data_IF_991490471349
#
_entry.id   IF_991490471349
#
_cell.length_a   1.000
_cell.length_b   1.000
_cell.length_c   1.000
_cell.angle_alpha   90.00
_cell.angle_beta   90.00
_cell.angle_gamma   90.00
#
_symmetry.space_group_name_H-M   'P 1'
#
loop_
_entity.id
_entity.type
_entity.pdbx_description
1 polymer ?
#
# COMPACT_ATOMS: atom_id res chain seq x y z
N UNK A 1 18.96 -28.44 -1.96
CA UNK A 1 18.37 -27.82 -1.03
C UNK A 1 17.84 -28.64 0.17
N UNK A 2 18.86 -28.77 0.91
CA UNK A 2 19.27 -30.14 2.47
C UNK A 2 18.05 -30.30 2.66
N UNK A 3 16.80 -30.46 2.94
CA UNK A 3 15.59 -30.83 3.60
C UNK A 3 16.34 -31.15 5.10
N UNK A 4 16.50 -30.62 6.20
CA UNK A 4 16.49 -31.46 7.47
C UNK A 4 15.68 -32.67 7.67
N UNK A 5 16.90 -33.90 8.21
CA UNK A 5 15.80 -34.74 8.32
C UNK A 5 15.04 -34.26 9.85
N UNK A 6 14.09 -34.69 9.39
CA UNK A 6 12.68 -34.56 10.22
C UNK A 6 13.19 -35.10 11.40
N UNK A 7 13.33 -34.13 12.81
CA UNK A 7 13.35 -34.86 14.18
C UNK A 7 12.05 -35.34 14.48
N UNK A 8 11.65 -36.85 14.81
CA UNK A 8 11.03 -37.10 15.37
C UNK A 8 9.79 -36.04 16.46
N UNK A 9 8.82 -35.97 15.97
CA UNK A 9 8.00 -34.63 17.05
C UNK A 9 7.71 -33.12 16.36
N UNK A 10 8.60 -33.10 14.82
CA UNK A 10 8.51 -32.05 14.16
C UNK A 10 6.72 -31.86 13.49
N UNK A 11 6.51 -30.99 13.46
CA UNK A 11 4.62 -30.92 12.39
C UNK A 11 4.77 -29.81 11.81
N UNK A 12 4.79 -29.67 10.39
CA UNK A 12 4.92 -28.93 8.88
C UNK A 12 3.28 -28.30 9.05
N UNK A 13 2.92 -27.38 9.02
CA UNK A 13 2.10 -26.60 8.42
C UNK A 13 2.15 -25.40 7.34
N UNK A 14 1.06 -25.77 6.64
CA UNK A 14 0.89 -24.90 5.87
C UNK A 14 -0.32 -24.04 5.84
N UNK A 15 0.26 -22.64 5.91
CA UNK A 15 -0.47 -21.44 6.40
C UNK A 15 -0.60 -20.64 5.04
N UNK A 16 -2.00 -20.70 4.44
CA UNK A 16 -2.44 -20.14 3.02
C UNK A 16 -2.05 -21.16 1.91
N UNK A 17 -2.47 -20.26 0.86
CA UNK A 17 -2.39 -18.88 0.40
C UNK A 17 -3.69 -18.58 0.48
N UNK A 18 -4.93 -19.38 0.77
CA UNK A 18 -6.49 -19.34 1.64
C UNK A 18 -6.48 -19.46 2.70
N UNK A 19 -5.91 -19.07 3.73
CA UNK A 19 -6.32 -19.52 5.45
C UNK A 19 -6.68 -18.08 5.74
N UNK A 20 -7.51 -18.44 7.31
CA UNK A 20 -7.88 -17.23 8.14
C UNK A 20 -7.29 -16.61 8.45
N UNK A 21 -6.32 -16.71 9.24
CA UNK A 21 -4.90 -16.04 9.78
C UNK A 21 -3.96 -15.79 8.91
N UNK A 22 -3.68 -15.99 7.55
CA UNK A 22 -3.14 -14.76 6.52
C UNK A 22 -3.65 -14.07 5.70
N UNK A 23 -2.52 -13.14 5.37
CA UNK A 23 -3.37 -11.17 4.89
C UNK A 23 -3.14 -12.06 3.67
N UNK A 24 -4.74 -12.19 2.78
CA UNK A 24 -4.42 -12.16 1.28
C UNK A 24 -4.30 -13.45 0.97
N UNK A 25 -2.87 -13.14 -0.22
CA UNK A 25 -2.93 -14.48 -0.46
C UNK A 25 -1.30 -15.43 -0.09
N UNK A 26 -0.92 -14.48 0.88
CA UNK A 26 0.47 -14.75 1.59
C UNK A 26 0.30 -16.43 2.15
N UNK A 27 1.58 -17.13 1.07
CA UNK A 27 1.52 -18.73 1.37
C UNK A 27 2.81 -18.84 2.60
N UNK A 28 2.71 -19.52 4.09
CA UNK A 28 3.66 -19.86 4.51
C UNK A 28 3.91 -21.31 5.19
N UNK A 29 5.14 -21.83 5.12
CA UNK A 29 5.53 -23.37 5.63
C UNK A 29 5.88 -23.26 6.77
N UNK A 30 5.46 -23.63 7.68
CA UNK A 30 5.53 -23.37 9.08
C UNK A 30 5.94 -25.15 9.15
N UNK A 31 7.24 -24.62 10.53
CA UNK A 31 7.99 -26.32 10.58
C UNK A 31 7.49 -25.72 12.69
N UNK A 32 6.89 -26.43 13.65
CA UNK A 32 6.95 -26.05 14.61
C UNK A 32 7.14 -27.58 15.50
N UNK A 33 8.05 -27.02 16.68
CA UNK A 33 7.87 -28.12 18.18
C UNK A 33 6.94 -27.77 18.72
N UNK A 34 6.20 -28.42 18.85
CA UNK A 34 4.58 -28.00 19.85
C UNK A 34 4.05 -27.06 19.07
N UNK A 35 3.81 -25.63 19.66
CA UNK A 35 3.99 -24.29 19.63
C UNK A 35 5.21 -23.65 19.49
N UNK A 36 6.45 -24.10 19.28
CA UNK A 36 7.07 -23.23 19.24
C UNK A 36 7.73 -23.54 17.37
N UNK A 37 7.77 -22.24 16.93
CA UNK A 37 8.23 -22.35 15.49
C UNK A 37 9.97 -22.27 15.31
N UNK A 38 10.22 -23.41 14.51
CA UNK A 38 11.40 -23.95 14.24
C UNK A 38 11.74 -23.13 12.86
N UNK A 39 11.17 -22.97 11.91
CA UNK A 39 11.13 -22.77 11.06
C UNK A 39 10.13 -21.94 9.94
N UNK A 40 10.25 -21.16 9.19
CA UNK A 40 9.27 -20.41 8.15
C UNK A 40 9.94 -20.30 7.05
N UNK A 41 9.14 -20.99 6.00
CA UNK A 41 9.78 -20.82 4.72
C UNK A 41 8.26 -20.08 3.62
N UNK A 42 8.30 -18.67 3.40
CA UNK A 42 7.63 -17.87 2.50
C UNK A 42 7.86 -18.18 0.97
N UNK A 43 6.61 -19.10 0.64
CA UNK A 43 6.29 -19.03 -0.69
C UNK A 43 5.71 -18.11 -1.48
N UNK A 44 6.49 -17.42 -2.20
CA UNK A 44 6.13 -16.43 -2.98
C UNK A 44 5.49 -16.38 -4.71
N UNK A 45 4.97 -15.56 -5.56
CA UNK A 45 4.43 -15.57 -6.54
C UNK A 45 2.73 -15.65 -6.71
N UNK A 46 2.08 -15.59 -5.46
CA UNK A 46 0.82 -16.18 -5.88
C UNK A 46 -0.05 -14.72 -6.39
N UNK A 47 0.66 -13.39 -5.90
CA UNK A 47 0.09 -12.11 -6.81
C UNK A 47 1.41 -11.97 -8.33
N UNK A 48 2.05 -12.83 -8.39
CA UNK A 48 2.32 -12.37 -9.95
C UNK A 48 1.58 -12.32 -11.44
N UNK A 49 1.73 -11.04 -11.48
CA UNK A 49 1.07 -10.86 -12.65
C UNK A 49 1.55 -10.76 -14.17
N UNK A 50 3.28 -10.70 -14.41
CA UNK A 50 3.60 -10.65 -15.42
C UNK A 50 3.78 -9.03 -15.62
N UNK A 51 4.10 -8.33 -14.76
CA UNK A 51 4.27 -7.26 -15.09
C UNK A 51 5.36 -6.48 -16.08
N UNK A 52 6.31 -7.05 -15.81
CA UNK A 52 7.39 -6.52 -16.66
C UNK A 52 7.42 -6.87 -17.72
N UNK A 53 6.68 -7.98 -18.37
CA UNK A 53 6.29 -8.51 -19.77
C UNK A 53 5.15 -7.42 -20.21
N UNK A 54 4.09 -6.87 -19.15
CA UNK A 54 3.32 -5.95 -19.65
C UNK A 54 3.96 -4.48 -20.03
N UNK A 55 5.13 -4.29 -19.31
CA UNK A 55 6.56 -3.04 -19.35
C UNK A 55 6.71 -3.14 -20.68
N UNK A 56 7.34 -4.37 -21.55
CA UNK A 56 8.13 -4.70 -22.63
C UNK A 56 6.84 -3.96 -23.74
N UNK A 57 5.62 -4.29 -23.72
CA UNK A 57 5.02 -4.29 -24.76
C UNK A 57 4.17 -2.56 -24.35
N UNK A 58 4.35 -1.86 -23.94
CA UNK A 58 3.59 -0.56 -23.35
C UNK A 58 4.89 0.45 -23.75
N UNK A 59 3.78 1.51 -23.70
CA UNK A 59 4.57 3.30 -23.82
C UNK A 59 4.41 3.45 -21.61
N UNK A 60 5.70 4.08 -21.41
CA UNK A 60 5.78 4.79 -20.55
C UNK A 60 4.19 5.32 -19.94
N UNK A 61 3.72 5.89 -20.85
CA UNK A 61 2.25 6.63 -20.12
C UNK A 61 1.07 5.79 -20.32
N UNK A 62 1.41 4.48 -21.12
CA UNK A 62 0.40 3.23 -21.55
C UNK A 62 0.55 2.44 -20.08
N UNK A 63 1.52 2.41 -19.15
CA UNK A 63 2.01 1.89 -18.14
C UNK A 63 1.88 2.33 -16.85
N UNK A 64 1.73 3.38 -16.77
CA UNK A 64 1.08 3.98 -15.14
C UNK A 64 0.03 3.65 -14.88
N UNK A 65 -0.87 3.15 -15.50
CA UNK A 65 -2.38 2.17 -14.99
C UNK A 65 -2.18 1.09 -14.37
N UNK A 66 -1.30 0.40 -14.65
CA UNK A 66 -0.14 -0.74 -14.19
C UNK A 66 0.39 -0.43 -12.68
N UNK A 67 0.95 0.26 -13.01
CA UNK A 67 1.88 0.53 -12.42
C UNK A 67 1.25 1.09 -10.51
N UNK A 68 0.02 1.71 -10.79
CA UNK A 68 -0.66 1.70 -9.22
C UNK A 68 -1.31 0.48 -8.49
N UNK A 69 -0.89 -0.12 -9.60
CA UNK A 69 -1.40 -1.95 -8.99
C UNK A 69 -0.04 -2.95 -7.92
N UNK A 70 0.77 -2.51 -8.19
CA UNK A 70 2.27 -2.89 -7.75
C UNK A 70 2.19 -2.94 -6.28
N UNK A 71 1.97 -2.01 -5.61
CA UNK A 71 1.51 -1.48 -4.22
C UNK A 71 -0.07 -0.94 -4.12
N UNK A 72 -0.92 -1.52 -4.26
CA UNK A 72 -1.90 -1.04 -4.14
C UNK A 72 -2.21 -0.51 -3.05
N UNK A 73 -1.84 -0.39 -1.96
CA UNK A 73 -2.13 0.27 -0.67
C UNK A 73 -1.08 1.48 -0.70
N UNK A 74 -0.10 1.89 -1.17
CA UNK A 74 0.69 2.99 -1.37
C UNK A 74 0.54 3.65 -3.01
N UNK A 75 -0.64 3.59 -3.17
CA UNK A 75 0.02 3.71 -4.71
C UNK A 75 0.54 4.95 -5.36
N UNK A 76 0.69 6.17 -4.57
CA UNK A 76 0.90 7.54 -4.69
C UNK A 76 2.52 7.29 -4.87
N UNK A 77 3.03 6.23 -4.22
CA UNK A 77 4.52 6.08 -4.38
C UNK A 77 5.14 5.56 -5.92
N UNK A 78 4.36 4.39 -5.99
CA UNK A 78 4.42 3.88 -7.15
C UNK A 78 4.38 4.54 -8.60
N UNK A 79 3.24 5.38 -8.63
CA UNK A 79 3.20 6.33 -9.38
C UNK A 79 4.36 7.02 -9.51
N UNK A 80 5.09 8.08 -8.20
CA UNK A 80 5.58 9.15 -8.32
C UNK A 80 7.32 8.48 -8.53
N UNK A 81 7.47 7.28 -8.47
CA UNK A 81 8.44 6.22 -8.81
C UNK A 81 8.65 6.33 -10.36
N UNK A 82 7.61 6.24 -10.91
CA UNK A 82 7.05 6.09 -12.55
C UNK A 82 7.36 7.08 -13.23
N UNK A 83 7.12 8.31 -12.91
CA UNK A 83 7.02 9.42 -12.90
C UNK A 83 8.09 10.27 -13.02
N UNK A 84 8.98 10.17 -11.93
CA UNK A 84 9.79 10.55 -11.49
C UNK A 84 11.12 10.49 -12.37
N UNK A 85 11.60 9.21 -12.83
CA UNK A 85 12.52 8.65 -13.78
C UNK A 85 12.51 9.40 -15.14
N UNK A 86 11.38 9.05 -16.23
CA UNK A 86 11.12 10.17 -17.08
C UNK A 86 11.15 11.37 -16.96
N UNK A 87 11.12 12.03 -16.36
CA UNK A 87 11.18 13.64 -16.00
C UNK A 87 12.83 13.57 -15.78
N UNK A 88 13.28 13.10 -14.97
CA UNK A 88 14.52 13.11 -14.85
C UNK A 88 15.69 13.15 -16.32
N UNK A 89 15.47 11.73 -16.88
CA UNK A 89 16.15 11.14 -18.15
C UNK A 89 15.75 12.50 -19.07
N UNK A 90 13.97 13.14 -19.27
CA UNK A 90 14.22 13.84 -20.06
C UNK A 90 14.12 15.59 -19.43
N UNK A 91 14.98 15.84 -18.47
CA UNK A 91 14.92 16.89 -17.90
C UNK A 91 13.67 17.74 -17.61
N UNK A 92 12.69 17.31 -17.53
CA UNK A 92 11.53 17.74 -17.74
C UNK A 92 11.62 18.42 -16.36
N UNK A 93 11.08 19.68 -16.02
CA UNK A 93 10.37 20.51 -14.80
C UNK A 93 9.05 20.45 -14.55
N UNK A 94 8.84 20.07 -13.08
CA UNK A 94 7.11 19.78 -12.49
C UNK A 94 6.94 21.54 -12.26
N UNK A 95 6.27 21.72 -12.09
CA UNK A 95 5.44 23.26 -11.86
C UNK A 95 5.25 22.93 -10.18
N UNK A 96 5.87 24.20 -9.44
CA UNK A 96 5.99 24.00 -8.22
C UNK A 96 4.89 23.81 -7.17
N UNK A 97 3.69 24.11 -8.37
CA UNK A 97 2.08 23.68 -7.20
C UNK A 97 1.91 21.88 -7.48
N UNK A 98 2.46 21.69 -8.62
CA UNK A 98 2.65 20.10 -8.81
C UNK A 98 3.76 19.50 -7.51
N UNK A 99 4.41 20.00 -7.67
CA UNK A 99 5.08 19.34 -6.59
C UNK A 99 5.00 19.11 -5.09
N UNK A 100 4.12 20.19 -4.70
CA UNK A 100 3.45 20.59 -3.29
C UNK A 100 2.16 19.27 -3.53
N UNK A 101 1.44 19.32 -4.46
CA UNK A 101 0.47 18.23 -4.53
C UNK A 101 0.51 16.79 -3.90
N UNK A 102 1.65 16.61 -4.90
CA UNK A 102 2.47 15.08 -5.27
C UNK A 102 2.78 15.03 -3.80
N UNK A 103 3.80 16.16 -2.68
CA UNK A 103 4.14 15.90 -1.60
C UNK A 103 2.63 15.44 -0.28
N UNK A 104 1.66 16.41 -0.63
CA UNK A 104 0.68 15.92 -0.14
C UNK A 104 -0.05 14.78 0.07
N UNK A 105 -0.26 14.47 -1.21
CA UNK A 105 -0.92 13.04 -1.74
C UNK A 105 0.01 11.92 -1.68
N UNK A 106 1.45 12.02 -1.04
CA UNK A 106 2.57 11.09 -0.96
C UNK A 106 2.19 11.02 0.99
N UNK A 107 2.14 11.62 1.61
CA UNK A 107 2.20 11.78 2.87
C UNK A 107 0.90 11.56 3.08
N UNK A 108 -0.71 11.56 2.96
CA UNK A 108 -1.51 11.16 3.16
C UNK A 108 -2.17 9.45 2.89
N UNK A 109 -1.38 9.16 1.89
CA UNK A 109 -1.09 7.46 0.93
C UNK A 109 -0.07 6.98 2.39
N UNK A 110 0.68 7.63 2.57
CA UNK A 110 1.84 7.05 3.79
C UNK A 110 1.08 6.31 5.38
N UNK A 111 -0.05 8.01 5.49
CA UNK A 111 -1.04 7.33 6.42
C UNK A 111 -2.16 6.38 6.47
N UNK A 112 -2.52 6.52 5.17
CA UNK A 112 -3.42 5.38 4.70
C UNK A 112 -2.74 3.82 5.31
N UNK A 113 -1.89 3.67 4.35
CA UNK A 113 -0.57 2.60 4.35
C UNK A 113 -0.28 1.69 6.04
N UNK A 114 0.12 2.81 6.07
CA UNK A 114 0.29 2.57 7.91
C UNK A 114 -0.93 2.51 8.77
N UNK A 115 -2.03 3.23 8.62
CA UNK A 115 -3.68 2.61 9.28
C UNK A 115 -3.83 1.02 8.74
N UNK A 116 -3.44 0.81 7.23
CA UNK A 116 -3.67 -0.35 6.88
C UNK A 116 -2.81 -1.87 7.39
N UNK A 117 -1.39 -1.17 7.81
CA UNK A 117 -0.52 -2.41 8.64
C UNK A 117 -0.87 -2.07 10.05
N UNK A 118 -1.42 -1.07 10.69
CA UNK A 118 -1.55 -1.18 12.28
C UNK A 118 -2.89 -1.85 12.34
N UNK A 119 -3.95 -1.93 11.47
CA UNK A 119 -5.34 -2.49 11.69
C UNK A 119 -5.26 -4.03 12.07
N UNK A 120 -4.42 -4.08 11.03
CA UNK A 120 -4.55 -5.81 11.20
C UNK A 120 -3.26 -6.71 12.13
N UNK A 121 -2.68 -5.69 12.44
CA UNK A 121 -1.68 -5.97 13.30
C UNK A 121 -1.75 -5.68 14.48
N UNK A 122 -2.60 -4.93 15.35
CA UNK A 122 -3.84 -5.06 16.23
C UNK A 122 -4.62 -6.20 16.68
N UNK A 123 -4.98 -6.59 15.40
CA UNK A 123 -6.27 -7.94 15.26
C UNK A 123 -5.36 -8.65 15.45
N UNK A 124 -3.85 -9.23 15.05
CA UNK A 124 -2.96 -10.51 15.16
C UNK A 124 -3.34 -10.93 16.80
N UNK A 125 -2.71 -9.51 17.40
CA UNK A 125 -1.99 -10.06 18.63
C UNK A 125 -3.28 -9.78 19.62
N UNK A 126 -4.55 -9.63 19.01
CA UNK A 126 -5.86 -9.84 20.14
C UNK A 126 -6.68 -9.08 20.26
N UNK A 127 -6.16 -7.41 19.45
CA UNK A 127 -6.90 -6.21 20.09
C UNK A 127 -7.39 -5.70 18.83
N UNK A 128 -8.74 -6.45 18.63
CA UNK A 128 -9.92 -6.47 17.63
C UNK A 128 -10.30 -4.89 17.76
N UNK A 129 -10.97 -4.44 18.85
CA UNK A 129 -11.34 -2.60 18.43
C UNK A 129 -10.75 -2.24 18.39
N UNK A 130 -9.56 -1.87 18.15
CA UNK A 130 -8.40 -0.70 17.20
C UNK A 130 -8.26 -1.09 15.85
N UNK A 131 -8.81 -1.89 15.61
CA UNK A 131 -8.84 -2.38 13.93
C UNK A 131 -9.72 -1.62 13.31
N UNK A 132 -11.25 -1.33 13.92
CA UNK A 132 -12.07 -0.65 13.44
C UNK A 132 -11.90 0.69 13.86
N UNK A 133 -11.73 0.93 14.58
CA UNK A 133 -11.06 2.69 14.52
C UNK A 133 -10.14 2.89 13.88
N UNK A 134 -9.08 2.42 13.00
CA UNK A 134 -8.19 2.67 12.74
C UNK A 134 -8.79 2.76 11.38
N UNK A 135 -9.89 1.64 11.02
CA UNK A 135 -10.41 1.55 9.59
C UNK A 135 -11.07 2.66 9.47
N UNK A 136 -12.41 2.85 10.44
CA UNK A 136 -12.73 4.50 10.25
C UNK A 136 -12.20 5.77 9.87
N UNK A 137 -10.74 5.93 10.73
CA UNK A 137 -9.75 6.76 9.81
C UNK A 137 -9.42 6.84 8.20
N UNK A 138 -9.20 5.63 8.40
CA UNK A 138 -8.76 5.26 6.68
C UNK A 138 -9.54 5.52 5.93
N UNK A 139 -11.05 5.63 5.77
CA UNK A 139 -11.70 5.90 5.45
C UNK A 139 -12.03 8.08 4.72
N UNK A 140 -11.58 8.24 5.81
CA UNK A 140 -11.55 9.80 5.89
C UNK A 140 -10.05 10.29 4.69
N UNK A 141 -9.58 9.51 4.85
CA UNK A 141 -8.16 9.73 3.83
C UNK A 141 -8.56 9.35 2.25
N UNK A 142 -9.70 8.43 2.49
CA UNK A 142 -10.39 8.22 0.99
C UNK A 142 -10.68 8.88 0.24
N UNK A 143 -11.92 9.60 0.99
CA UNK A 143 -12.65 10.58 0.90
C UNK A 143 -12.39 11.65 0.24
N UNK A 144 -11.07 12.43 0.98
CA UNK A 144 -9.90 13.12 0.22
C UNK A 144 -9.62 13.01 -1.03
N UNK A 145 -9.15 11.74 -1.64
CA UNK A 145 -8.54 10.57 -2.21
C UNK A 145 -9.21 10.77 -3.34
N UNK A 146 -10.56 10.73 -3.66
CA UNK A 146 -11.87 11.09 -3.97
C UNK A 146 -12.34 12.14 -4.18
N UNK A 147 -12.55 12.76 -3.22
CA UNK A 147 -12.24 14.07 -4.06
C UNK A 147 -11.54 14.96 -4.71
N UNK A 148 -10.66 14.37 -5.56
CA UNK A 148 -9.28 14.83 -5.66
C UNK A 148 -8.92 14.46 -6.96
N UNK A 149 -9.16 12.84 -7.04
CA UNK A 149 -8.78 12.09 -8.36
C UNK A 149 -10.14 11.37 -8.56
N UNK A 150 -11.37 11.18 -8.48
CA UNK A 150 -12.55 10.25 -8.10
C UNK A 150 -12.37 9.11 -8.24
N UNK A 151 -10.92 8.80 -7.51
CA UNK A 151 -10.91 7.24 -6.78
C UNK A 151 -10.18 6.92 -5.68
N UNK A 152 -11.13 5.83 -4.89
CA UNK A 152 -10.21 5.80 -3.97
C UNK A 152 -9.21 5.08 -3.40
N UNK A 153 -9.04 4.15 -4.26
CA UNK A 153 -7.45 3.55 -4.49
C UNK A 153 -7.24 3.79 -6.22
N UNK A 154 -6.11 3.27 -6.53
CA UNK A 154 -5.46 3.35 -8.18
C UNK A 154 -5.67 4.57 -9.00
N UNK A 155 -5.46 5.52 -8.20
CA UNK A 155 -5.94 7.08 -7.86
C UNK A 155 -5.08 7.78 -9.50
N UNK A 156 -4.10 7.19 -10.15
CA UNK A 156 -3.55 7.52 -11.53
C UNK A 156 -3.63 9.06 -11.89
N UNK A 157 -3.14 9.92 -10.25
CA UNK A 157 -2.99 11.31 -10.36
C UNK A 157 -1.93 11.89 -11.01
N UNK A 158 -0.87 11.03 -10.89
CA UNK A 158 0.44 11.74 -11.51
C UNK A 158 0.54 11.55 -12.51
N UNK A 159 1.58 12.51 -13.30
CA UNK A 159 1.15 12.42 -14.83
C UNK A 159 3.32 12.96 -15.33
N UNK A 160 3.16 12.67 -15.97
CA UNK A 160 4.92 13.29 -16.35
C UNK A 160 4.76 14.58 -16.54
N UNK A 161 5.73 15.48 -15.70
CA UNK A 161 5.46 17.25 -15.55
C UNK A 161 4.48 17.28 -15.27
N UNK A 162 4.21 17.21 -14.31
CA UNK A 162 2.97 17.71 -12.80
C UNK A 162 1.80 16.27 -12.19
N UNK A 163 0.66 16.56 -12.29
CA UNK A 163 -0.51 16.05 -12.02
C UNK A 163 -1.73 15.81 -12.85
N UNK A 164 -2.52 14.87 -12.92
CA UNK A 164 -4.02 15.39 -14.02
C UNK A 164 -4.70 16.30 -13.40
N UNK A 165 -4.93 17.08 -12.60
CA UNK A 165 -5.75 18.30 -12.22
C UNK A 165 -5.35 18.62 -10.87
N UNK A 166 -5.50 19.86 -10.74
CA UNK A 166 -5.47 20.78 -9.57
C UNK A 166 -6.59 20.30 -8.40
N UNK A 167 -6.24 20.50 -7.28
CA UNK A 167 -7.01 20.48 -6.35
C UNK A 167 -8.78 21.28 -6.74
N UNK A 168 -10.07 20.31 -6.28
CA UNK A 168 -11.13 20.93 -5.80
C UNK A 168 -11.19 22.04 -5.31
N UNK A 169 -11.76 23.15 -5.29
CA UNK A 169 -11.97 24.24 -4.09
C UNK A 169 -12.36 23.74 -2.67
N UNK A 170 -11.54 24.51 -2.02
CA UNK A 170 -12.07 23.98 -0.68
C UNK A 170 -11.99 22.34 0.17
N UNK A 171 -11.02 22.02 -0.87
CA UNK A 171 -9.76 20.63 -0.38
C UNK A 171 -9.03 21.04 0.78
N UNK A 172 -8.26 21.57 0.22
CA UNK A 172 -7.01 22.08 1.39
C UNK A 172 -7.76 22.29 2.54
N UNK A 173 -8.22 23.17 2.86
CA UNK A 173 -9.32 23.17 4.04
C UNK A 173 -9.89 21.95 4.75
N UNK A 174 -10.59 21.20 3.97
CA UNK A 174 -11.15 19.48 4.51
C UNK A 174 -9.85 18.79 4.77
N UNK A 175 -8.61 19.04 4.09
CA UNK A 175 -6.92 18.51 4.25
C UNK A 175 -6.56 18.77 6.06
N UNK A 176 -6.91 19.84 5.92
CA UNK A 176 -6.40 20.72 7.62
C UNK A 176 -6.89 19.87 8.59
N UNK A 177 -8.56 20.20 8.18
CA UNK A 177 -9.26 19.70 9.65
C UNK A 177 -9.30 17.82 9.19
N UNK A 178 -8.99 17.41 8.59
CA UNK A 178 -8.52 15.85 9.03
C UNK A 178 -7.64 15.97 10.03
N UNK A 179 -6.39 16.38 9.02
CA UNK A 179 -5.11 16.56 9.82
C UNK A 179 -5.34 17.10 11.10
N UNK A 180 -6.21 17.87 11.86
CA UNK A 180 -6.32 18.21 13.24
C UNK A 180 -7.08 17.55 14.08
N UNK A 181 -8.41 16.77 13.09
CA UNK A 181 -8.78 15.97 13.87
C UNK A 181 -7.94 14.20 14.27
N UNK A 182 -7.10 14.06 13.21
CA UNK A 182 -6.05 13.03 13.16
C UNK A 182 -5.20 13.01 14.08
N UNK A 183 -4.65 13.98 14.50
CA UNK A 183 -3.65 14.62 15.74
C UNK A 183 -3.87 14.38 16.51
N UNK A 184 -5.38 14.79 17.04
CA UNK A 184 -5.63 14.71 18.16
C UNK A 184 -6.76 12.45 18.53
N UNK A 185 -7.08 12.31 17.03
CA UNK A 185 -7.63 10.87 17.99
C UNK A 185 -6.31 9.74 17.94
N UNK A 186 -5.38 9.77 17.10
CA UNK A 186 -4.08 8.82 16.81
C UNK A 186 -3.58 8.83 18.28
N UNK A 187 -3.72 9.59 19.17
CA UNK A 187 -3.23 9.56 20.62
C UNK A 187 -4.37 8.77 21.58
N UNK A 188 -5.48 8.40 21.05
CA UNK A 188 -6.46 7.43 21.59
C UNK A 188 -6.48 5.34 21.11
N UNK A 189 -5.19 5.62 20.03
CA UNK A 189 -4.61 4.41 20.12
C UNK A 189 -3.44 3.67 20.73
#
# INVERSE_FOLDING_TARGET
MNVPSTREGLMIVNMGPHHPSMHGVLRLIVTLDGEDVIDCEPVLGYLHRGMEKIAENRTIIQYLPYVTRWDYLATMFTEAITVNGPEQLGNIQVPKRASYIRVIMLELSRIASHLLWLGPFMADIGAQTPFFYIFRERELVYDLFEAATGMRMMHNLFRIGGVAADLPYGWIDKCLDFCDFFLTEITNY
#
